data_IF_201454994872
#
_entry.id   IF_201454994872
#
_cell.length_a   1.000
_cell.length_b   1.000
_cell.length_c   1.000
_cell.angle_alpha   90.00
_cell.angle_beta   90.00
_cell.angle_gamma   90.00
#
_symmetry.space_group_name_H-M   'P 1'
#
loop_
_entity.id
_entity.type
_entity.pdbx_description
1 polymer ?
#
# COMPACT_ATOMS: atom_id res chain seq x y z
N UNK A 1 3.68 -19.85 26.49
CA UNK A 1 2.62 -19.73 26.54
C UNK A 1 2.48 -18.14 26.27
N UNK A 2 2.63 -17.88 25.35
CA UNK A 2 2.68 -15.99 24.82
C UNK A 2 2.43 -16.20 23.80
N UNK A 3 0.85 -15.21 22.98
CA UNK A 3 0.43 -15.58 21.91
C UNK A 3 1.20 -14.86 20.51
N UNK A 4 1.58 -15.13 19.94
CA UNK A 4 1.83 -14.52 18.13
C UNK A 4 0.91 -13.65 17.97
N UNK A 5 0.48 -12.64 18.32
CA UNK A 5 -0.52 -11.94 17.38
C UNK A 5 0.06 -10.90 16.43
N UNK A 6 1.19 -10.57 15.63
CA UNK A 6 1.68 -9.93 14.68
C UNK A 6 1.43 -10.36 13.18
N UNK A 7 0.21 -10.48 13.20
CA UNK A 7 0.34 -11.45 11.55
C UNK A 7 -0.75 -10.22 11.01
N UNK A 8 0.23 -9.35 10.65
CA UNK A 8 -0.67 -8.63 8.95
C UNK A 8 -0.17 -9.35 8.24
N UNK A 9 -0.74 -10.06 7.33
CA UNK A 9 0.06 -10.96 5.64
C UNK A 9 1.12 -10.32 5.07
N UNK A 10 2.28 -10.32 5.19
CA UNK A 10 3.36 -9.94 4.25
C UNK A 10 2.86 -10.48 2.89
N UNK A 11 2.36 -9.80 2.12
CA UNK A 11 1.96 -10.16 0.62
C UNK A 11 3.65 -10.55 -0.01
N UNK A 12 4.17 -11.19 0.27
CA UNK A 12 5.24 -12.00 0.08
C UNK A 12 5.13 -12.37 -1.58
N UNK A 13 5.48 -10.56 -2.17
CA UNK A 13 5.54 -11.31 -4.05
C UNK A 13 6.13 -11.90 -4.83
N UNK A 14 6.84 -12.59 -4.67
CA UNK A 14 7.94 -13.78 -4.93
C UNK A 14 7.47 -15.23 -5.31
N UNK A 15 6.16 -15.98 -4.49
CA UNK A 15 5.98 -17.16 -4.33
C UNK A 15 4.68 -17.16 -5.37
N UNK A 16 4.40 -18.48 -5.84
CA UNK A 16 3.54 -18.31 -6.96
C UNK A 16 1.71 -18.26 -5.96
N UNK A 17 2.35 -18.68 -5.08
CA UNK A 17 0.86 -17.75 -3.76
C UNK A 17 0.66 -16.53 -3.76
N UNK A 18 1.98 -15.70 -3.78
CA UNK A 18 1.78 -14.03 -3.89
C UNK A 18 1.40 -13.54 -5.28
N UNK A 19 1.82 -14.34 -6.58
CA UNK A 19 1.41 -13.83 -7.83
C UNK A 19 -0.12 -14.18 -7.53
N UNK A 20 -0.47 -15.81 -7.55
CA UNK A 20 -2.32 -15.94 -6.86
C UNK A 20 -3.07 -14.84 -6.21
N UNK A 21 -2.14 -14.33 -5.04
CA UNK A 21 -2.53 -13.49 -3.92
C UNK A 21 -3.06 -11.78 -4.76
N UNK A 22 -1.82 -11.88 -5.61
CA UNK A 22 -2.03 -10.58 -6.43
C UNK A 22 -2.81 -9.97 -7.38
N UNK A 23 -3.12 -11.26 -7.99
CA UNK A 23 -4.25 -11.79 -9.50
C UNK A 23 -5.59 -11.70 -8.57
N UNK A 24 -5.49 -11.98 -7.06
CA UNK A 24 -6.88 -12.31 -6.84
C UNK A 24 -7.10 -10.67 -5.84
N UNK A 25 -6.28 -9.98 -5.65
CA UNK A 25 -6.61 -8.57 -4.96
C UNK A 25 -7.13 -8.13 -6.46
N UNK A 26 -5.83 -7.87 -7.20
CA UNK A 26 -6.55 -7.17 -8.53
C UNK A 26 -7.77 -7.21 -9.16
N UNK A 27 -7.96 -9.19 -9.10
CA UNK A 27 -9.28 -9.47 -9.36
C UNK A 27 -10.34 -8.28 -8.39
N UNK A 28 -10.22 -8.88 -7.41
CA UNK A 28 -11.22 -8.47 -6.03
C UNK A 28 -11.42 -6.59 -5.70
N UNK A 29 -10.03 -6.19 -6.28
CA UNK A 29 -10.24 -4.90 -6.11
C UNK A 29 -11.03 -4.41 -7.74
N UNK A 30 -10.70 -4.83 -8.56
CA UNK A 30 -11.46 -4.28 -9.94
C UNK A 30 -12.59 -4.78 -9.80
N UNK A 31 -13.23 -5.89 -9.29
CA UNK A 31 -14.24 -6.32 -9.29
C UNK A 31 -15.12 -6.18 -8.03
N UNK A 32 -14.78 -5.56 -7.11
CA UNK A 32 -15.09 -4.79 -6.49
C UNK A 32 -15.84 -3.08 -7.31
N UNK A 33 -14.79 -2.53 -7.36
CA UNK A 33 -15.22 -1.08 -8.49
C UNK A 33 -15.93 -1.84 -9.66
N UNK A 34 -16.12 -3.08 -10.15
CA UNK A 34 -16.70 -3.49 -11.44
C UNK A 34 -18.17 -4.03 -10.59
N UNK A 35 -18.30 -4.45 -9.41
CA UNK A 35 -19.12 -4.78 -7.93
C UNK A 35 -20.19 -4.03 -7.75
N UNK A 36 -19.70 -2.91 -7.31
CA UNK A 36 -20.01 -1.97 -7.04
C UNK A 36 -20.80 -0.70 -8.49
N UNK A 37 -20.05 -1.38 -9.65
CA UNK A 37 -21.24 -1.01 -11.13
C UNK A 37 -22.35 -2.18 -11.31
N UNK A 38 -22.06 -3.43 -11.13
CA UNK A 38 -23.00 -4.53 -11.29
C UNK A 38 -24.52 -4.51 -10.40
N UNK A 39 -24.62 -3.61 -9.44
CA UNK A 39 -25.53 -3.63 -8.39
C UNK A 39 -27.10 -2.45 -9.39
N UNK A 40 -26.86 -2.56 -10.63
CA UNK A 40 -27.28 -1.76 -11.54
C UNK A 40 -27.72 -2.47 -12.90
N UNK A 41 -27.10 -3.83 -13.18
CA UNK A 41 -27.43 -4.38 -14.01
C UNK A 41 -27.57 -5.91 -14.52
N UNK A 42 -28.44 -6.77 -14.58
CA UNK A 42 -28.36 -8.01 -14.97
C UNK A 42 -27.56 -8.14 -16.17
N UNK A 43 -26.82 -9.25 -16.53
CA UNK A 43 -26.08 -10.18 -17.94
C UNK A 43 -24.69 -9.52 -18.11
N UNK A 44 -24.21 -10.71 -18.32
CA UNK A 44 -22.49 -10.71 -18.35
C UNK A 44 -22.52 -11.22 -19.78
N UNK A 45 -22.06 -10.46 -20.70
CA UNK A 45 -21.44 -10.86 -22.45
C UNK A 45 -21.24 -9.45 -22.97
N UNK A 46 -20.95 -8.30 -22.87
CA UNK A 46 -19.98 -7.29 -23.07
C UNK A 46 -19.15 -6.55 -22.41
N UNK A 47 -18.26 -7.20 -21.84
CA UNK A 47 -17.00 -6.78 -21.83
C UNK A 47 -15.92 -6.46 -22.54
N UNK A 48 -15.68 -5.12 -22.85
CA UNK A 48 -14.46 -4.17 -22.64
C UNK A 48 -14.57 -3.19 -23.02
N UNK A 49 -15.77 -2.43 -23.50
CA UNK A 49 -15.58 -1.03 -24.15
C UNK A 49 -16.45 -0.18 -23.25
N UNK A 50 -16.97 -0.47 -21.96
CA UNK A 50 -17.78 -0.01 -21.70
C UNK A 50 -17.87 1.42 -20.81
N UNK A 51 -17.00 1.37 -20.46
CA UNK A 51 -16.47 2.81 -19.07
C UNK A 51 -15.65 4.14 -19.49
N UNK A 52 -16.11 4.78 -20.56
CA UNK A 52 -15.55 6.04 -20.94
C UNK A 52 -15.49 6.97 -20.10
N UNK A 53 -16.62 7.01 -18.87
CA UNK A 53 -16.85 8.50 -17.65
C UNK A 53 -17.09 7.29 -16.63
N UNK A 54 -16.36 8.15 -15.51
CA UNK A 54 -16.42 8.36 -14.72
C UNK A 54 -17.60 7.95 -13.80
N UNK A 55 -18.16 7.21 -12.46
CA UNK A 55 -19.54 7.86 -12.22
C UNK A 55 -19.59 9.24 -11.84
N UNK A 56 -20.81 9.75 -11.65
CA UNK A 56 -20.96 10.66 -10.90
C UNK A 56 -20.62 11.18 -9.31
N UNK A 57 -20.01 12.37 -9.06
CA UNK A 57 -19.33 12.67 -8.17
C UNK A 57 -17.90 12.25 -8.09
N UNK A 58 -16.96 11.18 -9.15
CA UNK A 58 -15.60 11.01 -9.13
C UNK A 58 -15.04 12.16 -10.10
N UNK A 59 -13.86 12.21 -9.48
CA UNK A 59 -12.46 13.13 -10.25
C UNK A 59 -11.56 11.86 -10.40
N UNK A 60 -10.14 12.58 -11.58
CA UNK A 60 -9.23 12.16 -12.08
C UNK A 60 -8.12 12.81 -11.54
N UNK A 61 -6.99 12.57 -10.57
CA UNK A 61 -6.20 13.19 -10.16
C UNK A 61 -4.68 12.89 -10.46
N UNK A 62 -3.82 13.56 -10.52
CA UNK A 62 -2.73 12.95 -10.52
C UNK A 62 -2.04 12.23 -9.17
N UNK A 63 -1.28 11.65 -8.83
CA UNK A 63 -0.77 11.44 -7.26
C UNK A 63 0.16 12.14 -6.89
N UNK A 64 0.85 13.01 -7.40
CA UNK A 64 1.62 14.28 -7.36
C UNK A 64 0.72 15.64 -6.82
N UNK A 65 -0.65 15.38 -6.71
CA UNK A 65 -1.70 16.41 -6.07
C UNK A 65 -1.86 16.19 -5.08
N UNK A 66 -2.35 15.19 -5.07
CA UNK A 66 -2.46 14.64 -3.72
C UNK A 66 -1.73 13.90 -2.96
N UNK A 67 -0.26 13.48 -2.70
CA UNK A 67 0.38 12.64 -1.97
C UNK A 67 1.74 13.52 -2.18
N UNK A 68 2.14 14.19 -0.91
CA UNK A 68 3.00 14.51 -0.61
C UNK A 68 4.19 13.86 -0.02
N UNK A 69 5.43 13.61 -0.35
CA UNK A 69 7.00 12.94 -0.25
C UNK A 69 7.96 13.56 0.83
N UNK A 70 8.08 12.54 1.52
CA UNK A 70 9.63 13.21 2.30
C UNK A 70 10.19 11.87 2.09
N UNK A 71 11.19 12.65 2.22
CA UNK A 71 13.02 11.90 2.27
C UNK A 71 13.37 11.45 3.99
N UNK A 72 13.48 9.79 3.66
CA UNK A 72 13.77 9.65 5.11
C UNK A 72 15.06 10.14 5.48
N UNK A 73 15.64 10.96 5.35
CA UNK A 73 17.30 11.25 6.06
C UNK A 73 17.19 10.94 7.26
N UNK A 74 16.58 11.93 7.74
CA UNK A 74 16.44 12.56 9.39
C UNK A 74 15.67 10.93 10.28
N UNK A 75 15.37 9.67 9.70
CA UNK A 75 15.09 8.53 10.63
C UNK A 75 15.92 7.40 10.04
N UNK A 76 17.35 7.37 9.04
CA UNK A 76 18.05 6.45 9.24
C UNK A 76 18.70 6.01 10.37
N UNK A 77 18.32 5.28 10.65
CA UNK A 77 19.18 4.46 11.79
C UNK A 77 20.96 4.33 11.96
N UNK A 78 21.62 4.69 13.13
CA UNK A 78 22.61 5.05 13.12
C UNK A 78 23.48 3.70 13.70
N UNK A 79 23.44 2.85 13.78
CA UNK A 79 23.77 1.58 14.32
C UNK A 79 22.78 0.42 14.06
N UNK A 80 23.61 -0.92 13.62
CA UNK A 80 22.86 -2.40 12.66
C UNK A 80 22.88 -2.85 13.71
N UNK A 81 23.17 -2.51 15.10
CA UNK A 81 23.13 -3.79 16.63
C UNK A 81 21.41 -3.94 16.91
N UNK A 82 20.78 -4.36 16.14
CA UNK A 82 19.31 -5.39 16.40
C UNK A 82 19.13 -5.96 17.09
N UNK A 83 18.14 -6.21 17.87
CA UNK A 83 17.72 -6.97 18.74
C UNK A 83 15.55 -7.02 19.12
N UNK A 84 15.42 -8.14 19.37
CA UNK A 84 14.28 -8.40 19.50
C UNK A 84 13.69 -7.63 20.65
N UNK A 85 14.51 -8.15 21.39
CA UNK A 85 14.14 -7.11 22.87
C UNK A 85 13.25 -5.31 22.67
N UNK A 86 14.09 -4.94 21.87
CA UNK A 86 13.94 -3.44 21.62
C UNK A 86 12.17 -3.12 20.66
N UNK A 87 11.47 -2.14 20.99
CA UNK A 87 10.43 -1.74 20.17
C UNK A 87 10.22 -0.89 19.63
N UNK A 88 11.25 -0.46 18.08
CA UNK A 88 11.35 0.57 17.46
C UNK A 88 11.95 -0.38 16.21
N UNK A 89 10.63 -0.83 15.08
CA UNK A 89 11.22 -1.34 13.99
C UNK A 89 11.91 -0.43 13.26
N UNK A 90 12.81 -1.39 12.51
CA UNK A 90 13.56 -0.61 11.07
C UNK A 90 13.12 -1.44 9.85
N UNK A 91 12.61 -0.18 9.06
CA UNK A 91 12.29 -1.02 8.30
C UNK A 91 13.21 -0.60 6.82
N UNK A 92 13.33 -1.80 5.62
CA UNK A 92 13.73 -0.80 4.22
C UNK A 92 12.86 -2.06 3.38
N UNK A 93 13.56 -1.50 2.00
CA UNK A 93 12.53 -1.58 1.27
C UNK A 93 13.24 -3.17 0.24
N UNK A 94 13.86 -3.45 0.70
CA UNK A 94 14.55 -5.45 0.96
C UNK A 94 13.44 -6.56 0.53
N UNK A 95 14.13 -7.55 0.42
CA UNK A 95 13.03 -8.79 0.87
C UNK A 95 12.03 -8.90 2.30
N UNK A 96 13.07 -8.46 3.03
CA UNK A 96 12.23 -8.34 4.37
C UNK A 96 11.80 -6.86 4.71
N UNK A 97 10.19 -6.61 4.93
CA UNK A 97 10.26 -5.05 5.53
C UNK A 97 10.58 -4.30 6.50
N UNK A 98 10.75 -5.34 7.58
CA UNK A 98 11.37 -5.31 8.99
C UNK A 98 12.53 -6.15 8.81
N UNK A 99 13.68 -5.46 9.29
CA UNK A 99 14.92 -6.27 9.41
C UNK A 99 15.11 -6.27 10.93
N UNK A 100 14.76 -5.95 11.68
CA UNK A 100 14.89 -5.69 13.28
C UNK A 100 14.48 -4.78 14.19
N UNK A 101 14.79 -4.51 15.33
CA UNK A 101 14.44 -3.51 16.08
C UNK A 101 15.28 -2.59 16.61
N UNK A 102 15.53 -1.54 17.13
CA UNK A 102 16.53 -0.43 17.69
C UNK A 102 16.36 -0.07 18.90
N UNK A 103 17.04 0.26 19.73
CA UNK A 103 16.82 1.07 20.51
C UNK A 103 17.14 2.54 20.70
N UNK A 104 17.70 3.21 19.48
CA UNK A 104 17.71 4.64 19.31
C UNK A 104 16.27 5.54 19.56
N UNK A 105 16.23 6.23 19.99
CA UNK A 105 15.07 7.49 20.65
C UNK A 105 14.92 8.14 20.27
N UNK A 106 16.08 8.34 19.39
CA UNK A 106 15.81 9.89 18.40
C UNK A 106 15.31 9.85 16.61
N UNK A 107 15.10 10.36 16.62
CA UNK A 107 14.55 10.25 14.51
C UNK A 107 13.65 9.22 14.00
N UNK A 108 12.52 8.94 15.59
CA UNK A 108 12.00 7.85 15.30
C UNK A 108 10.90 8.50 13.93
N UNK A 109 10.34 8.22 13.34
CA UNK A 109 9.28 8.78 12.34
C UNK A 109 7.73 8.22 13.19
N UNK A 110 6.84 9.25 13.47
CA UNK A 110 5.86 9.24 14.20
C UNK A 110 4.17 9.76 13.04
N UNK A 111 5.14 10.60 12.20
CA UNK A 111 3.75 11.09 11.77
C UNK A 111 3.05 9.81 11.11
N UNK A 112 2.15 8.67 11.41
CA UNK A 112 1.34 7.79 10.93
C UNK A 112 -0.27 7.68 10.98
N UNK A 113 -0.83 6.89 9.96
CA UNK A 113 -0.43 6.62 8.77
C UNK A 113 0.73 7.17 7.46
N UNK A 114 1.04 6.40 7.24
CA UNK A 114 1.95 6.87 6.03
C UNK A 114 1.90 5.89 5.49
N UNK A 115 2.20 5.97 3.47
CA UNK A 115 2.95 5.00 2.74
C UNK A 115 4.23 4.79 2.86
N UNK A 116 5.41 3.83 2.90
CA UNK A 116 6.36 3.74 2.65
C UNK A 116 6.50 2.83 0.80
N UNK A 117 7.12 3.56 -0.21
CA UNK A 117 7.53 3.55 -1.50
C UNK A 117 8.67 3.26 -1.40
N UNK A 118 9.13 2.28 -2.25
CA UNK A 118 10.32 1.89 -3.05
C UNK A 118 10.72 2.78 -4.16
N UNK A 119 11.13 3.45 -4.34
CA UNK A 119 11.48 4.38 -5.56
C UNK A 119 12.39 3.41 -6.16
N UNK A 120 12.69 2.38 -6.17
CA UNK A 120 13.38 1.18 -7.32
C UNK A 120 12.70 0.35 -8.09
N UNK A 121 11.64 -0.58 -6.98
CA UNK A 121 11.31 -1.33 -7.25
C UNK A 121 9.39 -1.03 -7.31
N UNK A 122 9.36 0.35 -7.12
CA UNK A 122 7.38 0.41 -6.80
C UNK A 122 7.01 -0.53 -6.30
N UNK A 123 7.81 -0.76 -5.37
CA UNK A 123 6.42 -1.45 -3.94
C UNK A 123 6.69 -0.70 -3.08
N UNK A 124 4.81 -0.85 -2.41
CA UNK A 124 4.36 0.03 -1.57
C UNK A 124 3.72 -0.83 -0.25
N UNK A 125 4.35 0.01 0.81
CA UNK A 125 3.25 -0.33 1.96
C UNK A 125 3.21 0.44 2.99
N UNK A 126 1.73 0.48 3.24
CA UNK A 126 0.97 1.17 4.20
C UNK A 126 1.67 0.73 5.93
N UNK A 127 2.36 1.91 6.56
CA UNK A 127 2.62 1.85 7.94
C UNK A 127 1.48 2.80 9.01
N UNK A 128 1.83 2.26 9.63
CA UNK A 128 0.42 2.33 11.01
C UNK A 128 1.24 2.60 12.04
N UNK A 129 2.20 2.46 12.60
CA UNK A 129 3.24 2.51 13.67
C UNK A 129 4.58 3.02 13.44
N UNK A 130 5.05 3.71 14.85
CA UNK A 130 6.37 4.50 14.40
C UNK A 130 7.70 3.47 14.28
N UNK A 131 8.51 4.29 13.42
CA UNK A 131 9.55 3.47 12.74
C UNK A 131 10.91 4.18 12.73
N UNK A 132 12.02 3.10 12.70
CA UNK A 132 13.11 3.92 11.68
C UNK A 132 13.31 3.33 10.49
N UNK A 133 14.42 3.31 9.56
CA UNK A 133 14.61 3.34 8.17
C UNK A 133 15.94 2.69 7.95
N UNK A 134 16.30 1.89 7.86
CA UNK A 134 17.54 1.10 7.33
C UNK A 134 18.72 2.14 6.45
N UNK A 135 17.90 3.27 4.93
CA UNK A 135 18.21 3.38 4.27
C UNK A 135 17.89 4.75 3.61
N UNK A 136 17.87 5.47 2.42
CA UNK A 136 17.75 6.51 1.85
C UNK A 136 17.07 6.03 0.78
N UNK A 137 17.12 4.81 0.45
CA UNK A 137 16.02 4.17 -0.99
C UNK A 137 15.06 4.28 -1.16
N UNK A 138 13.75 4.46 0.25
CA UNK A 138 12.26 4.53 -0.24
C UNK A 138 11.84 6.24 0.25
N UNK A 139 11.07 6.59 -0.33
CA UNK A 139 9.87 7.84 0.35
C UNK A 139 9.19 7.29 1.32
N UNK A 140 8.91 8.32 1.87
CA UNK A 140 7.90 8.17 2.74
C UNK A 140 6.52 9.29 2.74
N UNK A 141 5.62 8.71 2.30
CA UNK A 141 4.30 9.23 1.65
C UNK A 141 3.41 9.85 2.15
N UNK A 142 2.63 10.92 2.29
CA UNK A 142 1.66 11.13 3.39
C UNK A 142 0.32 11.89 2.68
N UNK A 143 -0.58 11.20 2.35
CA UNK A 143 -1.99 11.47 1.67
C UNK A 143 -2.56 13.12 2.50
N UNK A 144 -3.37 13.89 1.19
CA UNK A 144 -3.79 15.34 1.91
C UNK A 144 -5.18 14.77 2.65
N UNK A 145 -5.40 15.36 3.82
CA UNK A 145 -6.75 14.82 4.70
C UNK A 145 -7.58 14.58 4.32
N UNK A 146 -8.31 15.49 3.09
CA UNK A 146 -9.38 15.29 2.28
C UNK A 146 -9.07 13.74 1.64
N UNK A 147 -8.44 13.10 1.59
CA UNK A 147 -8.55 11.80 1.39
C UNK A 147 -8.02 10.86 2.01
N UNK A 148 -8.51 9.68 1.50
CA UNK A 148 -8.27 8.16 2.30
C UNK A 148 -6.55 7.82 1.98
N UNK A 149 -6.43 7.98 3.25
CA UNK A 149 -5.10 7.04 2.57
C UNK A 149 -4.78 5.49 2.35
N UNK A 150 -5.82 4.88 3.22
CA UNK A 150 -6.13 3.32 2.81
C UNK A 150 -6.54 3.16 1.45
N UNK A 151 -7.22 3.70 0.57
CA UNK A 151 -7.76 4.37 -0.88
C UNK A 151 -6.47 4.32 -1.74
N UNK A 152 -5.49 5.15 -1.68
CA UNK A 152 -4.50 5.00 -2.09
C UNK A 152 -2.85 4.16 -1.77
N UNK A 153 -3.26 3.66 -0.99
CA UNK A 153 -2.31 2.63 -0.81
C UNK A 153 -2.65 1.32 -1.64
N UNK A 154 -4.20 1.24 -1.33
CA UNK A 154 -5.02 -0.01 -2.08
C UNK A 154 -4.69 0.06 -3.85
N UNK A 155 -4.88 1.37 -4.26
CA UNK A 155 -4.40 1.87 -5.70
C UNK A 155 -2.86 1.60 -5.91
N UNK A 156 -2.04 2.15 -5.04
CA UNK A 156 -0.54 1.88 -5.56
C UNK A 156 -0.42 0.68 -5.13
N UNK A 157 -0.75 -0.77 -4.48
CA UNK A 157 -0.25 -1.87 -4.43
C UNK A 157 -0.89 -2.72 -5.61
N UNK A 158 -1.74 -2.41 -6.22
CA UNK A 158 -2.46 -3.05 -7.49
C UNK A 158 -1.74 -2.47 -8.72
N UNK A 159 -0.92 -1.11 -8.60
CA UNK A 159 -0.15 -0.50 -9.47
C UNK A 159 1.49 -0.70 -9.88
N UNK A 160 1.87 -1.76 -10.28
CA UNK A 160 3.11 -1.36 -10.48
C UNK A 160 3.45 -1.15 -11.94
N UNK A 161 4.82 -0.13 -11.66
CA UNK A 161 5.40 0.01 -13.14
C UNK A 161 6.66 -1.06 -12.71
N UNK A 162 6.71 -1.44 -13.96
CA UNK A 162 7.69 -2.78 -13.92
C UNK A 162 9.17 -1.53 -14.82
N UNK A 163 10.35 -1.74 -13.76
CA UNK A 163 11.17 -0.98 -14.49
C UNK A 163 12.20 -0.91 -14.74
N UNK A 164 13.45 -0.87 -15.58
CA UNK A 164 14.47 -0.67 -15.59
C UNK A 164 15.37 -0.54 -14.18
N UNK A 165 16.26 -1.36 -13.98
CA UNK A 165 17.18 -1.47 -13.01
C UNK A 165 18.16 0.05 -12.85
N UNK A 166 17.77 0.69 -11.90
CA UNK A 166 18.46 1.69 -11.12
C UNK A 166 17.89 3.29 -11.32
N UNK A 167 16.73 3.57 -11.74
CA UNK A 167 15.50 3.87 -12.02
C UNK A 167 14.90 4.29 -11.18
N UNK A 168 14.65 5.98 -10.09
CA UNK A 168 14.09 6.29 -9.42
C UNK A 168 12.74 6.40 -9.97
N UNK A 169 11.42 6.49 -9.55
CA UNK A 169 10.39 6.18 -10.04
C UNK A 169 9.67 7.45 -9.91
N UNK A 170 9.65 7.13 -8.43
CA UNK A 170 8.20 8.56 -7.85
C UNK A 170 8.03 9.90 -8.69
N UNK A 171 9.48 10.72 -8.46
CA UNK A 171 8.98 12.01 -9.22
C UNK A 171 8.73 11.96 -10.51
N UNK A 172 9.57 10.94 -11.48
CA UNK A 172 9.71 10.98 -12.83
C UNK A 172 8.33 10.28 -13.32
N UNK A 173 7.94 9.44 -13.15
CA UNK A 173 6.86 8.74 -13.87
C UNK A 173 5.42 8.72 -12.70
N UNK A 174 5.97 7.61 -11.62
CA UNK A 174 5.08 7.29 -10.48
C UNK A 174 3.81 8.18 -10.33
N UNK A 175 4.49 9.14 -9.83
CA UNK A 175 3.61 10.76 -9.36
C UNK A 175 2.83 10.68 -9.92
N UNK A 176 2.50 10.90 -10.89
CA UNK A 176 2.12 11.43 -12.33
C UNK A 176 0.95 10.74 -13.07
N UNK A 177 1.44 9.45 -12.36
CA UNK A 177 -0.26 8.40 -12.88
C UNK A 177 -1.26 8.95 -12.10
N UNK A 178 -2.63 8.71 -12.93
CA UNK A 178 -3.90 9.37 -12.44
C UNK A 178 -4.99 8.33 -11.81
N UNK A 179 -5.39 8.73 -10.47
CA UNK A 179 -5.89 7.79 -10.26
C UNK A 179 -7.40 8.47 -9.80
N UNK A 180 -8.48 7.63 -9.95
CA UNK A 180 -9.67 7.97 -9.53
C UNK A 180 -10.03 8.41 -8.54
N UNK A 181 -10.41 9.36 -8.15
CA UNK A 181 -10.92 9.62 -6.59
C UNK A 181 -12.64 9.91 -6.34
N UNK A 182 -13.30 8.97 -5.51
CA UNK A 182 -14.42 8.78 -5.51
C UNK A 182 -14.80 9.97 -3.91
N UNK A 183 -15.98 10.51 -3.92
CA UNK A 183 -16.39 10.99 -2.78
C UNK A 183 -16.00 10.54 -1.23
N UNK A 184 -15.24 10.93 -0.64
CA UNK A 184 -14.40 10.84 0.99
C UNK A 184 -15.50 9.52 1.65
N UNK A 185 -16.41 9.90 1.78
CA UNK A 185 -17.30 8.37 2.27
C UNK A 185 -17.13 7.10 1.49
N UNK A 186 -17.12 7.48 0.17
CA UNK A 186 -17.33 6.12 -0.60
C UNK A 186 -15.44 5.79 -0.76
N UNK A 187 -14.63 6.12 -0.66
CA UNK A 187 -13.07 5.94 -0.32
C UNK A 187 -13.09 4.80 0.51
N UNK A 188 -13.84 5.49 1.80
CA UNK A 188 -13.98 4.90 2.62
C UNK A 188 -14.31 3.45 3.05
N UNK A 189 -15.90 3.42 2.16
CA UNK A 189 -16.59 1.99 2.11
C UNK A 189 -15.98 1.12 1.24
N UNK A 190 -15.20 1.62 0.31
CA UNK A 190 -14.47 0.67 -0.58
C UNK A 190 -12.71 0.08 0.45
N UNK A 191 -12.11 1.15 0.83
CA UNK A 191 -11.34 0.39 1.63
C UNK A 191 -12.00 -0.76 2.32
N UNK A 192 -12.81 -0.35 3.49
CA UNK A 192 -13.40 -0.88 4.61
C UNK A 192 -13.83 -2.69 3.72
N UNK A 193 -14.50 -2.40 2.39
CA UNK A 193 -14.95 -3.56 1.55
C UNK A 193 -13.81 -4.46 1.81
N UNK A 194 -12.83 -3.87 0.96
CA UNK A 194 -11.90 -5.00 0.73
C UNK A 194 -10.77 -5.12 2.21
N UNK A 195 -10.45 -4.49 3.12
CA UNK A 195 -10.12 -5.04 4.35
C UNK A 195 -10.94 -6.38 5.10
N UNK A 196 -12.45 -6.68 4.92
CA UNK A 196 -13.41 -7.10 5.52
C UNK A 196 -12.45 -8.62 4.77
N UNK A 197 -12.61 -8.26 3.57
CA UNK A 197 -12.43 -9.63 2.67
C UNK A 197 -10.69 -10.35 2.89
N UNK A 198 -10.09 -9.26 3.17
CA UNK A 198 -8.27 -9.96 3.65
C UNK A 198 -8.38 -10.28 4.85
N UNK A 199 -9.84 -9.86 5.99
CA UNK A 199 -9.63 -10.48 6.78
C UNK A 199 -10.32 -11.96 6.88
N UNK A 200 -11.11 -12.24 6.29
CA UNK A 200 -11.56 -13.52 5.82
C UNK A 200 -11.06 -14.31 5.25
N UNK A 201 -10.15 -13.82 4.81
CA UNK A 201 -8.50 -14.60 4.05
C UNK A 201 -7.89 -15.02 4.75
N UNK A 202 -7.67 -14.16 5.45
CA UNK A 202 -6.49 -14.49 6.64
C UNK A 202 -6.91 -15.71 7.66
N UNK A 203 -8.05 -15.13 7.80
CA UNK A 203 -8.98 -16.66 8.94
C UNK A 203 -8.38 -18.14 8.16
N UNK A 204 -9.31 -17.97 7.04
CA UNK A 204 -9.14 -19.01 6.15
C UNK A 204 -7.62 -19.53 6.21
N UNK A 205 -6.25 -18.73 5.61
CA UNK A 205 -5.41 -19.11 5.93
C UNK A 205 -5.09 -19.62 6.94
N UNK A 206 -5.30 -19.39 8.38
CA UNK A 206 -4.48 -19.34 9.48
C UNK A 206 -5.33 -21.03 9.91
N UNK A 207 -6.80 -20.95 9.58
CA UNK A 207 -7.14 -22.69 9.48
C UNK A 207 -6.21 -23.64 8.36
N UNK A 208 -5.28 -23.38 7.91
CA UNK A 208 -4.68 -24.53 6.88
C UNK A 208 -3.88 -25.22 7.35
#
# INVERSE_FOLDING_TARGET
MVEEILYRPHIRGDGVLGKICLCQITFEFCYHIILIYNEYSNNIAERIGHYTQLPNGWCECQLENIVKYEQPQAYIVKSTDYDDKYLIPVLTAGKSFIIGYTNETEGIYQNTPCIIFDDFTTDSKLVDFPFKVKSSAMKILRVADSIEIEYVAMFMNITRLIGDTHKRYWISEYSKLCIPIPPKEEQKRIANAVNVMFKKLNTIMENL
#
